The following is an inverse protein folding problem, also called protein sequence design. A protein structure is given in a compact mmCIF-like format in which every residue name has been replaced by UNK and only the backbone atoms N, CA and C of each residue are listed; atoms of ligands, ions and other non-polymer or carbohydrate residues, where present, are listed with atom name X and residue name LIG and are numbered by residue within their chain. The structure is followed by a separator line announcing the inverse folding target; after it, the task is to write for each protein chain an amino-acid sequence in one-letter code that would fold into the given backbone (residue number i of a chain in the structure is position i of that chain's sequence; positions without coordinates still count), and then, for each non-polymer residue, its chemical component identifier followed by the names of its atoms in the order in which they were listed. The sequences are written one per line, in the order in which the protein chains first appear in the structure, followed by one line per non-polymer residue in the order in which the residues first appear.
data_IF_587908113311
#
_entry.id   IF_587908113311
#
_cell.length_a   1.000
_cell.length_b   1.000
_cell.length_c   1.000
_cell.angle_alpha   90.00
_cell.angle_beta   90.00
_cell.angle_gamma   90.00
#
_symmetry.space_group_name_H-M   'P 1'
#
loop_
_entity.id
_entity.type
_entity.pdbx_description
1 polymer ?
#
# COMPACT_ATOMS: atom_id res chain seq x y z
N UNK A 1 -8.35 -1.68 -19.06
CA UNK A 1 -7.45 -1.20 -18.12
C UNK A 1 -7.64 -1.56 -16.74
N UNK A 2 -6.52 -1.60 -16.15
CA UNK A 2 -6.86 -2.38 -15.09
C UNK A 2 -6.66 -0.99 -13.59
N UNK A 3 -7.19 -0.77 -13.09
CA UNK A 3 -7.34 0.78 -12.35
C UNK A 3 -6.03 0.24 -11.39
N UNK A 4 -5.50 1.47 -10.91
CA UNK A 4 -4.88 1.56 -9.95
C UNK A 4 -4.93 0.82 -8.45
N UNK A 5 -6.24 1.07 -8.55
CA UNK A 5 -7.05 0.13 -7.27
C UNK A 5 -6.29 -1.59 -7.14
N UNK A 6 -7.08 -1.95 -8.33
CA UNK A 6 -6.75 -3.11 -8.80
C UNK A 6 -5.33 -3.69 -8.88
N UNK A 7 -4.38 -3.00 -8.85
CA UNK A 7 -3.04 -3.21 -8.86
C UNK A 7 -2.42 -3.28 -7.57
N UNK A 8 -2.47 -2.44 -7.15
CA UNK A 8 -2.87 -2.34 -5.82
C UNK A 8 -2.63 -3.40 -4.75
N UNK A 9 -4.08 -3.85 -5.00
CA UNK A 9 -4.69 -5.01 -4.28
C UNK A 9 -3.72 -6.01 -4.36
N UNK A 10 -3.64 -6.85 -6.04
CA UNK A 10 -2.84 -7.66 -6.64
C UNK A 10 -1.82 -7.76 -5.94
N UNK A 11 -0.74 -6.70 -5.56
CA UNK A 11 0.40 -6.31 -4.64
C UNK A 11 0.41 -6.51 -3.47
N UNK A 12 -0.62 -6.11 -2.62
CA UNK A 12 -1.23 -6.65 -0.92
C UNK A 12 -0.76 -8.06 -1.27
N UNK A 13 -1.43 -8.65 -1.99
CA UNK A 13 -2.42 -9.71 -1.75
C UNK A 13 -0.57 -11.00 -2.35
N UNK A 14 -0.25 -10.33 -3.15
CA UNK A 14 1.67 -10.48 -3.15
C UNK A 14 2.32 -11.08 -2.02
N UNK A 15 1.88 -9.77 -0.75
CA UNK A 15 2.76 -9.88 0.50
C UNK A 15 2.26 -10.86 1.60
N UNK A 16 3.37 -11.40 2.39
CA UNK A 16 3.12 -12.61 3.93
C UNK A 16 2.53 -11.39 4.53
N UNK A 17 1.82 -12.07 5.46
CA UNK A 17 1.41 -11.53 6.67
C UNK A 17 2.72 -10.60 7.73
N UNK A 18 3.62 -10.84 7.45
CA UNK A 18 4.68 -10.27 8.44
C UNK A 18 5.28 -8.93 7.68
N UNK A 19 4.89 -8.80 5.73
CA UNK A 19 5.35 -8.10 4.98
C UNK A 19 4.39 -6.78 5.30
N UNK A 20 2.72 -7.22 5.34
CA UNK A 20 1.79 -6.67 5.23
C UNK A 20 1.49 -5.79 6.77
N UNK A 21 2.21 -6.07 7.77
CA UNK A 21 2.18 -5.78 8.98
C UNK A 21 3.23 -4.74 9.01
N UNK A 22 4.17 -4.63 8.65
CA UNK A 22 5.39 -3.72 8.51
C UNK A 22 4.85 -2.77 7.43
N UNK A 23 4.11 -2.92 6.48
CA UNK A 23 2.97 -2.18 5.46
C UNK A 23 2.07 -1.30 6.33
N UNK A 24 1.58 -2.09 6.93
CA UNK A 24 0.33 -1.25 7.72
C UNK A 24 1.50 -0.15 8.70
N UNK A 25 2.28 -0.30 9.32
CA UNK A 25 2.97 0.24 10.48
C UNK A 25 3.46 1.84 9.99
N UNK A 26 4.04 1.33 8.41
CA UNK A 26 4.83 2.44 8.06
C UNK A 26 4.09 3.48 7.41
N UNK A 27 2.82 2.71 7.03
CA UNK A 27 1.24 3.31 6.31
C UNK A 27 0.91 4.58 7.66
N UNK A 28 0.68 3.96 8.18
CA UNK A 28 0.56 4.66 10.33
C UNK A 28 1.57 5.91 10.09
N UNK A 29 2.62 5.52 10.10
CA UNK A 29 3.69 6.46 9.98
C UNK A 29 4.32 7.65 9.11
N UNK A 30 3.46 7.51 8.34
CA UNK A 30 3.58 8.26 6.93
C UNK A 30 2.10 8.99 7.16
N UNK A 31 0.92 8.29 7.90
CA UNK A 31 -0.47 9.22 8.05
C UNK A 31 -0.54 8.97 9.33
N UNK A 32 -0.19 10.27 10.03
CA UNK A 32 -0.70 10.23 11.93
C UNK A 32 -1.56 10.16 12.01
N UNK A 33 -2.70 10.60 11.19
CA UNK A 33 -4.35 10.45 11.11
C UNK A 33 -4.97 8.67 11.22
N UNK A 34 -3.88 7.94 11.13
CA UNK A 34 -4.09 6.95 11.32
C UNK A 34 -3.93 5.75 12.72
N UNK A 35 -5.10 4.99 13.51
CA UNK A 35 -4.24 4.38 14.70
C UNK A 35 -4.10 3.08 14.41
N UNK A 36 -3.27 2.73 14.77
CA UNK A 36 -2.91 0.81 14.74
C UNK A 36 -3.63 -0.26 14.71
N UNK A 37 -5.15 0.17 15.41
CA UNK A 37 -6.23 -0.63 15.85
C UNK A 37 -7.04 -0.51 14.81
N UNK A 38 -7.26 0.55 13.54
CA UNK A 38 -7.82 1.08 12.84
C UNK A 38 -7.08 0.21 11.37
N UNK A 39 -5.56 -0.05 11.83
CA UNK A 39 -5.14 -0.42 10.38
C UNK A 39 -5.16 -2.21 10.90
N UNK A 40 -5.45 -2.49 12.18
CA UNK A 40 -5.47 -4.07 12.33
C UNK A 40 -6.67 -4.63 12.02
N UNK A 41 -7.95 -4.08 11.92
CA UNK A 41 -9.06 -4.40 11.29
C UNK A 41 -9.37 -4.43 9.91
N UNK A 42 -8.64 -3.41 9.22
CA UNK A 42 -8.50 -3.70 7.82
C UNK A 42 -8.10 -4.68 7.08
N UNK A 43 -8.81 -4.83 5.90
CA UNK A 43 -8.35 -6.17 4.77
C UNK A 43 -7.60 -5.24 4.04
N UNK A 44 -7.05 -6.03 2.93
CA UNK A 44 -6.11 -5.35 1.72
C UNK A 44 -6.45 -4.44 0.96
N UNK A 45 -8.17 -5.21 0.57
CA UNK A 45 -8.82 -3.95 -0.03
C UNK A 45 -8.93 -2.44 0.81
N UNK A 46 -9.50 -2.83 1.66
CA UNK A 46 -9.77 -1.57 3.01
C UNK A 46 -8.49 -0.81 2.86
N UNK A 47 -7.20 -1.34 3.07
CA UNK A 47 -5.58 -0.74 2.90
C UNK A 47 -5.80 0.17 1.46
N UNK A 48 -6.01 -0.60 0.14
CA UNK A 48 -6.16 0.19 -0.72
C UNK A 48 -7.09 1.42 -1.23
N UNK A 49 -8.01 0.84 -0.92
CA UNK A 49 -9.20 2.14 -0.61
C UNK A 49 -8.98 3.36 0.24
N UNK A 50 -8.23 2.79 1.05
CA UNK A 50 -7.75 4.01 1.76
C UNK A 50 -6.58 4.96 1.67
N UNK A 51 -5.59 3.92 0.48
CA UNK A 51 -4.63 4.63 0.15
C UNK A 51 -5.30 5.53 -0.98
N UNK A 52 -5.79 5.02 -1.82
CA UNK A 52 -6.30 6.16 -2.96
C UNK A 52 -7.13 7.07 -2.05
N UNK A 53 -7.86 7.05 -1.18
CA UNK A 53 -8.25 8.23 -0.46
C UNK A 53 -7.36 9.27 -0.13
N UNK A 54 -6.58 8.73 0.41
CA UNK A 54 -5.26 9.57 1.71
C UNK A 54 -4.51 10.34 0.29
N UNK A 55 -3.71 9.59 -0.38
CA UNK A 55 -3.16 9.94 -1.25
C UNK A 55 -3.36 10.36 -2.71
N UNK A 56 -4.40 10.01 -2.67
CA UNK A 56 -6.28 10.30 -4.29
C UNK A 56 -4.45 10.25 -5.65
N UNK A 57 -4.07 10.74 -5.71
CA UNK A 57 -3.05 11.01 -7.08
C UNK A 57 -1.27 10.57 -6.76
N UNK A 58 -1.06 11.07 -5.88
CA UNK A 58 0.19 10.45 -4.82
C UNK A 58 -0.08 9.22 -4.01
N UNK A 59 -0.91 8.56 -4.02
CA UNK A 59 -0.95 7.03 -3.45
C UNK A 59 -0.06 6.15 -4.38
N UNK A 60 0.05 6.28 -5.72
CA UNK A 60 1.17 5.75 -6.34
C UNK A 60 2.91 5.89 -5.84
N UNK A 61 3.23 7.24 -5.50
CA UNK A 61 4.51 7.46 -4.91
C UNK A 61 4.60 6.80 -3.70
N UNK A 62 3.67 7.35 -2.68
CA UNK A 62 3.46 6.50 -1.22
C UNK A 62 3.59 4.92 -1.06
N UNK A 63 2.43 4.45 -1.89
CA UNK A 63 3.02 3.01 -1.98
C UNK A 63 4.22 2.63 -2.50
N UNK A 64 5.05 3.36 -3.06
CA UNK A 64 5.99 2.52 -3.70
C UNK A 64 7.31 2.99 -2.87
N UNK A 65 6.84 4.18 -2.00
CA UNK A 65 7.91 4.42 -0.74
C UNK A 65 7.92 3.30 -0.06
N UNK A 66 6.34 3.05 0.81
CA UNK A 66 6.41 1.79 1.93
C UNK A 66 7.04 0.86 1.34
N UNK A 67 6.71 0.48 -0.25
CA UNK A 67 7.53 -0.93 -0.52
C UNK A 67 8.58 -0.99 -0.73
N UNK A 68 9.11 0.33 -0.83
CA UNK A 68 10.66 0.26 -0.48
C UNK A 68 10.99 0.23 0.61
N UNK A 69 10.73 0.73 1.51
CA UNK A 69 10.95 0.70 3.30
C UNK A 69 11.12 -1.42 3.63
N UNK A 70 9.40 -1.66 3.38
CA UNK A 70 9.57 -3.15 3.69
C UNK A 70 10.47 -3.90 2.38
N UNK A 71 11.74 -3.61 1.64
CA UNK A 71 12.28 -3.97 0.60
C UNK A 71 12.01 -4.97 -0.68
N UNK A 72 10.37 -4.59 -0.61
CA UNK A 72 9.61 -4.91 -1.87
C UNK A 72 9.82 -4.16 -3.15
N UNK A 73 10.73 -3.74 -3.60
CA UNK A 73 11.51 -3.00 -4.44
C UNK A 73 10.96 -3.94 -5.97
N UNK A 74 10.79 -5.26 -5.81
CA UNK A 74 10.10 -6.36 -6.93
C UNK A 74 8.88 -5.96 -7.03
N UNK A 75 7.71 -5.47 -6.60
CA UNK A 75 6.64 -4.44 -6.44
C UNK A 75 6.61 -3.28 -7.23
N UNK A 76 7.36 -2.48 -6.45
CA UNK A 76 7.44 -1.41 -7.26
C UNK A 76 7.80 -1.01 -9.01
N UNK A 77 8.47 -1.50 -8.93
CA UNK A 77 8.74 -2.32 -10.72
C UNK A 77 7.71 -2.52 -11.79
N UNK A 78 7.01 -3.08 -10.43
CA UNK A 78 5.21 -3.52 -11.26
C UNK A 78 4.55 -2.39 -11.33
N UNK A 79 4.98 -1.69 -10.40
CA UNK A 79 3.79 -0.38 -10.30
C UNK A 79 4.12 0.58 -11.31
N UNK A 80 5.62 0.54 -12.23
CA UNK A 80 5.78 1.98 -12.69
C UNK A 80 5.81 1.45 -13.84
N UNK A 81 5.67 0.04 -14.29
CA UNK A 81 5.66 -0.39 -15.91
C UNK A 81 4.22 0.13 -16.77
N UNK A 82 2.90 0.70 -16.30
CA UNK A 82 1.59 1.13 -16.54
C UNK A 82 1.61 2.23 -17.05
N UNK A 83 2.36 2.35 -18.02
CA UNK A 83 2.37 3.88 -19.05
C UNK A 83 1.49 3.51 -19.69
#
# INVERSE_FOLDING_TARGET
MTSVKQKLLNMLDELTKDQLIRFKWFLKDMTSNLTTSLLEDKTACDLVDLMVDMFSYQAVESTKEVFRKINKNDLVGKLTQSR
#
